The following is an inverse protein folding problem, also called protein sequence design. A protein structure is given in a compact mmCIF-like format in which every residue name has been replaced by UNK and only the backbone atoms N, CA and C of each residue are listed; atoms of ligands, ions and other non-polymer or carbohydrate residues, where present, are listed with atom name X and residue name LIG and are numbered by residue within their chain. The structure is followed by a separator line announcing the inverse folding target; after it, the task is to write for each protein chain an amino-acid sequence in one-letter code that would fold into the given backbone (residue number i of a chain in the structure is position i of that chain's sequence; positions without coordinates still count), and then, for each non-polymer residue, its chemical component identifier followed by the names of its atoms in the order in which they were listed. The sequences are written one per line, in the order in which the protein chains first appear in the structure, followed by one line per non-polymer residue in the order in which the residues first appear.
data_IF_049530615155
#
_entry.id   IF_049530615155
#
_cell.length_a   1.000
_cell.length_b   1.000
_cell.length_c   1.000
_cell.angle_alpha   90.00
_cell.angle_beta   90.00
_cell.angle_gamma   90.00
#
_symmetry.space_group_name_H-M   'P 1'
#
loop_
_entity.id
_entity.type
_entity.pdbx_description
1 polymer ?
#
# COMPACT_ATOMS: atom_id res chain seq x y z
N UNK A 1 -20.90 10.05 22.47
CA UNK A 1 -19.81 9.00 21.86
C UNK A 1 -20.10 7.44 21.60
N UNK A 2 -21.22 7.45 20.67
CA UNK A 2 -21.36 6.42 20.54
C UNK A 2 -21.44 5.76 19.10
N UNK A 3 -21.38 6.63 18.01
CA UNK A 3 -21.32 6.88 16.74
C UNK A 3 -19.85 6.78 15.80
N UNK A 4 -18.95 6.56 16.71
CA UNK A 4 -17.30 6.05 15.93
C UNK A 4 -17.74 5.04 15.88
N UNK A 5 -18.69 3.70 16.65
CA UNK A 5 -17.55 2.49 17.17
C UNK A 5 -17.74 1.37 15.71
N UNK A 6 -19.07 1.12 15.05
CA UNK A 6 -19.13 0.82 14.26
C UNK A 6 -18.23 0.99 12.87
N UNK A 7 -17.85 2.19 12.55
CA UNK A 7 -16.71 2.44 11.39
C UNK A 7 -14.76 1.99 11.63
N UNK A 8 -14.74 2.30 13.05
CA UNK A 8 -13.22 2.07 13.40
C UNK A 8 -13.53 0.43 13.52
N UNK A 9 -14.26 -0.37 14.28
CA UNK A 9 -14.77 -1.80 14.55
C UNK A 9 -14.27 -2.69 13.17
N UNK A 10 -15.22 -1.57 11.81
CA UNK A 10 -14.62 -2.25 10.46
C UNK A 10 -13.37 -2.00 10.11
N UNK A 11 -12.78 -0.84 10.02
CA UNK A 11 -11.36 -0.61 9.45
C UNK A 11 -10.82 -1.99 10.29
N UNK A 12 -10.92 -1.94 11.42
CA UNK A 12 -10.07 -3.52 12.83
C UNK A 12 -10.29 -4.53 12.08
N UNK A 13 -11.54 -5.10 11.79
CA UNK A 13 -12.12 -6.19 11.36
C UNK A 13 -11.59 -6.51 9.80
N UNK A 14 -11.76 -5.87 9.00
CA UNK A 14 -11.27 -5.77 7.81
C UNK A 14 -9.57 -6.00 7.87
N UNK A 15 -8.80 -5.02 8.40
CA UNK A 15 -7.35 -5.25 8.76
C UNK A 15 -7.07 -3.98 8.00
N UNK A 16 -8.31 -3.11 7.20
CA UNK A 16 -7.74 -1.58 6.58
C UNK A 16 -7.42 -0.63 7.61
N UNK A 17 -7.69 -1.00 9.27
CA UNK A 17 -6.17 -0.66 10.17
C UNK A 17 -6.08 -1.39 11.70
N UNK A 18 -5.06 -1.37 12.03
CA UNK A 18 -4.51 -2.08 12.93
C UNK A 18 -3.95 -3.62 12.90
N UNK A 19 -3.52 -3.71 11.35
CA UNK A 19 -3.21 -5.20 10.90
C UNK A 19 -1.59 -5.05 11.40
N UNK A 20 -0.81 -5.97 11.74
CA UNK A 20 0.72 -5.52 12.39
C UNK A 20 1.04 -6.05 11.00
N UNK A 21 1.67 -5.38 9.87
CA UNK A 21 2.04 -5.15 8.23
C UNK A 21 4.00 -5.09 8.48
N UNK A 22 4.79 -5.20 10.01
CA UNK A 22 5.59 -5.81 10.21
C UNK A 22 5.67 -7.73 9.59
N UNK A 23 4.51 -8.19 10.62
CA UNK A 23 4.49 -9.86 10.05
C UNK A 23 3.99 -10.19 8.60
N UNK A 24 3.76 -9.32 7.91
CA UNK A 24 3.26 -9.70 6.43
C UNK A 24 4.11 -9.16 5.84
N UNK A 25 5.31 -8.18 6.06
CA UNK A 25 6.61 -8.16 5.37
C UNK A 25 7.47 -9.44 5.83
N UNK A 26 7.50 -10.01 6.78
CA UNK A 26 8.39 -10.99 6.89
C UNK A 26 8.12 -12.30 6.79
N UNK A 27 6.28 -12.55 6.82
CA UNK A 27 6.03 -13.99 6.01
C UNK A 27 6.84 -14.80 5.00
N UNK A 28 6.85 -15.93 5.26
CA UNK A 28 7.46 -16.97 4.07
C UNK A 28 6.74 -16.84 2.51
N UNK A 29 7.46 -16.62 1.29
CA UNK A 29 6.46 -17.02 0.07
C UNK A 29 6.19 -18.12 -0.29
N UNK A 30 5.66 -19.47 1.13
CA UNK A 30 5.41 -20.92 1.34
C UNK A 30 4.46 -20.04 1.46
N UNK A 31 3.65 -19.19 2.37
CA UNK A 31 2.02 -19.12 2.70
C UNK A 31 1.90 -17.57 2.80
N UNK A 32 2.24 -16.74 1.70
CA UNK A 32 1.60 -15.57 1.51
C UNK A 32 0.80 -14.55 1.71
N UNK A 33 0.15 -13.71 2.57
CA UNK A 33 -0.97 -13.07 3.16
C UNK A 33 -1.53 -12.29 1.61
N UNK A 34 -2.44 -11.75 1.39
CA UNK A 34 -2.69 -10.78 0.54
C UNK A 34 -3.54 -9.94 1.18
N UNK A 35 -2.59 -8.79 1.30
CA UNK A 35 -2.94 -7.85 1.08
C UNK A 35 -3.73 -6.57 -0.28
N UNK A 36 -5.14 -6.01 0.45
CA UNK A 36 -5.89 -5.34 -0.93
C UNK A 36 -7.05 -4.65 -0.24
N UNK A 37 -6.54 -3.00 -0.02
CA UNK A 37 -7.00 -2.13 0.97
C UNK A 37 -8.00 -1.33 -0.09
N UNK A 38 -9.07 -0.69 0.42
CA UNK A 38 -9.93 -0.20 -0.32
C UNK A 38 -9.86 1.55 0.56
N UNK A 39 -9.85 1.45 1.61
CA UNK A 39 -10.15 3.08 2.66
C UNK A 39 -8.41 3.47 2.62
N UNK A 40 -7.53 2.55 2.78
CA UNK A 40 -5.79 2.37 3.44
C UNK A 40 -4.88 2.39 2.70
N UNK A 41 -5.23 2.62 1.63
CA UNK A 41 -4.17 2.74 0.67
C UNK A 41 -2.38 3.01 0.87
N UNK A 42 -2.67 4.63 1.61
CA UNK A 42 -1.45 4.96 2.32
C UNK A 42 -0.64 3.41 2.62
N UNK A 43 -0.82 2.63 3.25
CA UNK A 43 0.02 1.37 3.53
C UNK A 43 0.83 0.47 2.66
N UNK A 44 -0.05 0.57 1.44
CA UNK A 44 0.70 0.18 0.37
C UNK A 44 2.61 0.59 0.30
N UNK A 45 3.02 2.13 0.39
CA UNK A 45 4.02 2.76 0.30
C UNK A 45 5.18 2.00 1.43
N UNK A 46 4.47 1.48 2.79
CA UNK A 46 5.20 1.01 3.57
C UNK A 46 5.29 -0.21 3.45
N UNK A 47 4.20 -1.45 3.03
CA UNK A 47 4.68 -2.64 2.60
C UNK A 47 5.68 -2.91 1.46
N UNK A 48 5.34 -1.80 0.59
CA UNK A 48 6.15 -2.07 -0.84
C UNK A 48 8.15 -1.94 -0.24
N UNK A 49 8.14 -0.39 0.79
CA UNK A 49 9.50 -0.59 1.04
C UNK A 49 10.09 -1.76 2.13
N UNK A 50 9.47 -2.01 2.93
CA UNK A 50 9.63 -3.14 4.09
C UNK A 50 9.56 -4.33 2.89
N UNK A 51 9.09 -4.70 1.77
CA UNK A 51 9.29 -6.05 1.22
C UNK A 51 10.82 -6.14 0.41
N UNK A 52 11.16 -5.01 0.21
CA UNK A 52 11.97 -4.42 -0.39
C UNK A 52 13.68 -4.94 0.54
N UNK A 53 13.24 -4.26 1.69
CA UNK A 53 14.30 -4.38 2.46
C UNK A 53 14.44 -5.66 3.14
N UNK A 54 13.56 -6.14 3.61
CA UNK A 54 13.76 -8.16 4.47
C UNK A 54 13.51 -8.83 3.37
N UNK A 55 13.08 -8.84 2.17
CA UNK A 55 13.65 -9.98 1.26
C UNK A 55 14.56 -9.99 0.32
N UNK A 56 15.13 -10.60 -0.36
CA UNK A 56 16.42 -10.77 -1.17
C UNK A 56 16.37 -9.74 -2.30
N UNK A 57 17.91 -9.14 -2.48
CA UNK A 57 17.62 -7.89 -3.46
C UNK A 57 17.03 -8.64 -4.85
N UNK A 58 16.24 -7.30 -5.16
CA UNK A 58 15.46 -7.59 -6.60
C UNK A 58 16.32 -6.41 -7.82
N UNK A 59 17.04 -6.85 -8.83
CA UNK A 59 17.90 -6.38 -9.78
C UNK A 59 16.94 -5.27 -9.89
N UNK A 60 15.93 -5.99 -10.94
CA UNK A 60 15.16 -5.07 -11.47
C UNK A 60 13.64 -4.49 -10.24
N UNK A 61 13.28 -3.35 -10.72
CA UNK A 61 12.33 -2.49 -9.83
C UNK A 61 11.22 -2.42 -10.96
N UNK A 62 9.79 -2.20 -10.79
CA UNK A 62 9.12 -1.38 -11.67
C UNK A 62 8.33 -0.05 -10.36
N UNK A 63 8.85 0.84 -10.36
CA UNK A 63 8.01 2.32 -9.67
C UNK A 63 7.25 3.21 -10.36
N UNK A 64 6.20 3.62 -9.50
CA UNK A 64 5.42 4.17 -10.21
C UNK A 64 4.25 4.36 -9.24
N UNK A 65 2.76 4.69 -9.84
CA UNK A 65 1.41 4.76 -9.29
C UNK A 65 0.88 3.21 -9.39
N UNK A 66 -0.45 2.92 -9.36
CA UNK A 66 -1.33 2.25 -9.81
C UNK A 66 -1.17 1.65 -11.14
N UNK A 67 -0.68 2.20 -11.88
CA UNK A 67 -0.63 1.92 -13.35
C UNK A 67 0.64 1.33 -13.56
N UNK A 68 1.75 0.72 -12.78
CA UNK A 68 2.77 -0.21 -12.72
C UNK A 68 2.12 -1.47 -12.48
N UNK A 69 0.89 -1.68 -11.95
CA UNK A 69 0.99 -2.79 -11.18
C UNK A 69 0.34 -4.24 -11.98
N UNK A 70 -0.02 -3.53 -13.93
CA UNK A 70 0.46 -4.30 -14.77
C UNK A 70 1.52 -5.12 -14.96
N UNK A 71 2.62 -4.61 -14.91
CA UNK A 71 3.72 -5.35 -15.04
C UNK A 71 3.77 -6.50 -14.15
N UNK A 72 4.42 -7.92 -14.18
CA UNK A 72 4.43 -9.33 -13.55
C UNK A 72 6.29 -9.75 -13.82
N UNK A 73 5.94 -10.38 -12.62
CA UNK A 73 7.48 -11.05 -13.18
C UNK A 73 7.67 -12.24 -14.37
N UNK A 74 6.59 -12.56 -14.97
CA UNK A 74 6.91 -13.80 -16.31
C UNK A 74 7.28 -12.78 -17.00
N UNK A 75 7.45 -11.52 -17.07
CA UNK A 75 8.23 -10.31 -18.22
C UNK A 75 9.70 -10.32 -18.02
N UNK A 76 10.01 -10.86 -16.94
CA UNK A 76 11.50 -11.15 -16.51
C UNK A 76 12.31 -11.96 -16.78
N UNK A 77 13.20 -12.22 -16.97
CA UNK A 77 14.49 -13.56 -16.70
C UNK A 77 14.88 -13.26 -15.12
N UNK A 78 15.14 -12.30 -14.66
CA UNK A 78 15.75 -12.09 -13.51
C UNK A 78 14.94 -11.38 -12.24
N UNK A 79 15.21 -11.48 -11.07
CA UNK A 79 13.74 -11.43 -10.06
C UNK A 79 13.64 -9.89 -10.15
N UNK A 80 12.25 -9.90 -10.17
CA UNK A 80 11.13 -8.85 -10.46
C UNK A 80 10.81 -8.50 -9.20
N UNK A 81 10.76 -6.96 -9.03
CA UNK A 81 9.78 -6.52 -8.22
C UNK A 81 8.86 -5.88 -8.20
N UNK A 82 7.38 -5.53 -7.95
CA UNK A 82 6.51 -4.20 -8.49
C UNK A 82 6.31 -3.40 -7.16
N UNK A 83 6.66 -2.12 -7.26
CA UNK A 83 6.50 -1.41 -6.80
C UNK A 83 5.46 -0.21 -6.81
N UNK A 84 4.32 -0.41 -7.07
CA UNK A 84 3.38 0.31 -7.79
C UNK A 84 2.95 0.68 -6.71
N UNK A 85 1.54 2.04 -6.43
CA UNK A 85 1.19 2.59 -5.24
C UNK A 85 2.21 2.93 -4.44
N UNK A 86 4.03 3.76 -5.07
CA UNK A 86 4.52 3.78 -3.93
C UNK A 86 4.52 5.19 -4.62
N UNK A 87 4.34 6.35 -5.83
CA UNK A 87 5.08 7.28 -6.15
C UNK A 87 3.65 7.67 -6.95
N UNK A 88 3.90 9.46 -6.23
CA UNK A 88 2.79 9.97 -6.87
C UNK A 88 2.83 11.32 -7.17
N UNK A 89 4.05 11.71 -7.14
CA UNK A 89 4.87 12.95 -7.92
C UNK A 89 6.01 12.62 -8.36
N UNK A 90 6.56 13.35 -9.58
CA UNK A 90 7.71 12.95 -10.14
C UNK A 90 9.45 13.03 -9.55
N UNK A 91 8.77 13.81 -7.86
CA UNK A 91 9.83 14.44 -6.96
C UNK A 91 10.06 12.50 -5.89
N UNK A 92 9.02 11.92 -5.70
CA UNK A 92 9.33 10.66 -5.08
C UNK A 92 10.19 9.36 -5.24
N UNK A 93 10.16 9.84 -6.57
CA UNK A 93 11.44 8.93 -7.59
C UNK A 93 12.65 8.90 -6.85
N UNK A 94 13.13 10.11 -6.65
CA UNK A 94 14.41 10.20 -6.12
C UNK A 94 14.14 9.76 -4.91
N UNK A 95 13.56 10.41 -3.98
CA UNK A 95 13.23 10.26 -2.44
C UNK A 95 13.14 8.56 -2.21
N UNK A 96 12.58 8.34 -2.86
CA UNK A 96 12.06 6.49 -2.68
C UNK A 96 13.59 5.68 -2.74
N UNK A 97 14.45 6.21 -3.99
CA UNK A 97 15.37 5.44 -4.52
C UNK A 97 16.61 5.46 -3.65
N UNK A 98 16.66 7.24 -2.68
CA UNK A 98 17.73 7.72 -1.94
C UNK A 98 17.44 6.52 -0.40
N UNK A 99 16.14 6.53 -0.33
CA UNK A 99 16.12 6.01 1.05
C UNK A 99 16.18 4.27 1.00
N UNK A 100 16.50 3.77 0.27
CA UNK A 100 16.65 2.27 0.01
C UNK A 100 17.88 2.35 0.33
N UNK A 101 18.40 1.15 1.50
CA UNK A 101 19.91 0.79 1.87
C UNK A 101 21.04 0.62 0.51
N UNK A 102 22.28 0.73 0.41
CA UNK A 102 23.04 0.31 -0.73
C UNK A 102 23.03 -0.98 -1.43
N UNK A 103 22.50 -1.90 -0.83
CA UNK A 103 22.76 -3.50 -0.57
C UNK A 103 21.51 -3.63 -1.15
N UNK A 104 20.77 -2.96 -1.10
CA UNK A 104 18.99 -3.14 -1.80
C UNK A 104 18.60 -2.50 -2.87
N UNK A 105 20.11 -1.58 -3.80
CA UNK A 105 19.40 -0.94 -5.06
C UNK A 105 19.00 -1.54 -5.59
N UNK A 106 18.29 -1.04 -7.05
CA UNK A 106 17.80 -2.19 -7.85
C UNK A 106 19.08 -1.41 -9.20
N UNK A 107 19.53 -2.98 -9.95
CA UNK A 107 20.14 -2.48 -11.09
C UNK A 107 19.28 -1.59 -12.06
N UNK A 108 18.12 -2.05 -12.59
CA UNK A 108 17.78 -1.04 -13.42
C UNK A 108 16.22 -1.17 -12.60
N UNK A 109 15.57 -0.12 -12.87
CA UNK A 109 14.49 0.71 -12.26
C UNK A 109 13.16 1.44 -13.71
N UNK A 110 12.24 0.43 -13.87
CA UNK A 110 11.60 0.52 -14.67
C UNK A 110 10.20 2.13 -13.91
N UNK A 111 10.39 2.86 -14.82
CA UNK A 111 10.20 4.40 -13.90
C UNK A 111 8.64 4.94 -15.22
N UNK A 112 7.68 4.55 -14.32
CA UNK A 112 6.00 4.98 -15.46
C UNK A 112 5.62 6.52 -14.66
N UNK A 113 6.11 7.05 -15.70
CA UNK A 113 5.56 8.62 -15.61
C UNK A 113 4.29 9.02 -15.95
N UNK A 114 3.80 8.99 -14.92
CA UNK A 114 1.85 9.54 -15.40
C UNK A 114 2.02 11.11 -15.88
N UNK A 115 0.69 11.18 -16.71
CA UNK A 115 0.47 12.58 -17.23
C UNK A 115 0.72 13.24 -16.52
N UNK A 116 -0.20 13.52 -15.26
CA UNK A 116 -0.08 14.58 -14.49
C UNK A 116 0.72 14.76 -13.62
N UNK A 117 1.87 14.10 -13.67
CA UNK A 117 3.40 14.78 -13.38
C UNK A 117 3.79 15.45 -14.03
N UNK A 118 3.53 15.80 -15.39
CA UNK A 118 4.16 17.08 -16.13
C UNK A 118 3.28 18.16 -16.02
N UNK A 119 2.20 18.20 -15.30
CA UNK A 119 1.46 19.49 -14.86
C UNK A 119 2.18 20.06 -13.53
N UNK A 120 2.97 21.62 -14.01
CA UNK A 120 3.35 21.76 -12.77
C UNK A 120 2.40 22.25 -11.36
N UNK A 121 1.56 22.56 -11.93
CA UNK A 121 0.12 22.25 -10.76
C UNK A 121 0.06 21.26 -10.04
N UNK A 122 -0.17 20.83 -10.26
CA UNK A 122 0.16 18.71 -9.35
C UNK A 122 1.39 18.74 -8.73
N UNK A 123 1.87 18.71 -9.39
CA UNK A 123 3.37 19.15 -8.77
C UNK A 123 3.88 19.99 -7.18
N UNK A 124 2.71 21.73 -7.73
CA UNK A 124 3.43 22.50 -6.43
C UNK A 124 2.29 22.01 -5.48
N UNK A 125 0.87 20.94 -5.67
CA UNK A 125 0.16 21.08 -4.63
C UNK A 125 0.08 19.41 -4.31
N UNK A 126 1.03 18.48 -4.86
CA UNK A 126 1.27 17.62 -4.40
C UNK A 126 3.05 17.44 -3.80
N UNK A 127 3.31 17.60 -2.91
CA UNK A 127 4.81 17.61 -1.88
C UNK A 127 5.03 16.21 -2.04
N UNK A 128 6.61 16.36 -2.57
CA UNK A 128 7.31 14.87 -2.30
C UNK A 128 7.06 14.29 -1.16
N UNK A 129 6.44 13.24 -1.30
CA UNK A 129 6.50 12.26 0.10
C UNK A 129 7.56 12.36 0.89
N UNK A 130 7.49 12.78 2.11
CA UNK A 130 8.79 12.50 3.56
C UNK A 130 8.92 10.79 3.43
N UNK A 131 10.03 10.91 3.43
CA UNK A 131 10.87 9.09 3.50
C UNK A 131 9.70 7.99 4.80
N UNK A 132 9.10 9.09 5.78
CA UNK A 132 8.49 8.57 6.56
C UNK A 132 7.18 7.78 6.10
N UNK A 133 6.31 8.33 5.39
CA UNK A 133 5.29 8.00 4.65
C UNK A 133 5.28 6.19 3.58
N UNK A 134 6.96 6.12 3.54
CA UNK A 134 6.99 4.36 3.03
C UNK A 134 8.46 3.96 4.44
N UNK A 135 8.36 4.48 5.61
CA UNK A 135 9.57 3.42 6.21
C UNK A 135 8.80 3.66 7.69
N UNK A 136 7.97 4.12 7.97
CA UNK A 136 7.14 4.08 9.55
C UNK A 136 5.41 3.62 9.22
N UNK A 137 5.62 2.33 10.51
CA UNK A 137 3.98 1.65 10.21
C UNK A 137 3.01 2.33 10.64
N UNK A 138 2.56 3.07 9.79
CA UNK A 138 1.25 3.82 10.50
C UNK A 138 -0.08 3.22 10.75
N UNK A 139 0.25 1.29 10.46
CA UNK A 139 -1.03 0.34 10.97
C UNK A 139 -1.20 1.12 12.45
N UNK A 140 -2.70 1.25 12.84
CA UNK A 140 -3.49 0.93 14.23
C UNK A 140 -3.18 2.84 14.53
N UNK A 141 -2.34 4.02 14.01
CA UNK A 141 -2.48 5.16 13.69
C UNK A 141 -3.95 5.53 14.19
N UNK A 142 -4.68 6.00 14.91
CA UNK A 142 -5.89 6.15 15.03
C UNK A 142 -6.30 7.66 14.20
N UNK A 143 -5.21 8.89 14.57
CA UNK A 143 -5.50 10.10 13.85
C UNK A 143 -5.74 9.64 12.23
N UNK A 144 -5.25 9.00 11.71
CA UNK A 144 -5.13 9.07 10.40
C UNK A 144 -6.58 7.65 9.72
N UNK A 145 -6.81 7.11 10.75
CA UNK A 145 -7.82 6.21 10.66
C UNK A 145 -8.95 7.16 10.84
N UNK A 146 -9.57 8.20 11.40
CA UNK A 146 -11.03 9.26 11.25
C UNK A 146 -11.28 9.71 10.13
N UNK A 147 -10.12 10.05 9.06
CA UNK A 147 -10.79 10.48 8.03
C UNK A 147 -11.59 9.27 7.46
N UNK A 148 -11.25 7.93 7.38
CA UNK A 148 -11.27 6.68 6.77
C UNK A 148 -12.64 6.20 6.89
N UNK A 149 -12.68 6.75 9.33
CA UNK A 149 -14.20 6.24 9.50
C UNK A 149 -15.88 7.21 8.97
N UNK A 150 -15.17 8.29 8.54
CA UNK A 150 -16.40 9.21 7.86
C UNK A 150 -16.46 8.37 6.43
N UNK A 151 -15.18 7.73 5.70
CA UNK A 151 -15.73 7.66 4.09
C UNK A 151 -16.77 6.11 4.54
N UNK A 152 -16.45 5.10 5.57
CA UNK A 152 -16.95 3.65 5.73
C UNK A 152 -18.16 4.28 5.93
N UNK A 153 -18.71 5.21 7.18
CA UNK A 153 -20.36 5.47 7.47
C UNK A 153 -20.99 5.73 6.25
N UNK A 154 -20.43 6.59 5.38
CA UNK A 154 -20.89 7.08 4.13
C UNK A 154 -21.20 5.53 2.72
N UNK A 155 -20.23 5.02 3.10
CA UNK A 155 -20.33 3.75 2.25
C UNK A 155 -21.36 3.12 3.16
N UNK A 156 -21.29 2.69 3.71
CA UNK A 156 -22.90 1.92 5.07
C UNK A 156 -24.11 2.63 4.53
N UNK A 157 -24.11 3.97 4.52
CA UNK A 157 -25.68 4.75 4.77
C UNK A 157 -25.84 4.93 2.85
N UNK A 158 -24.95 4.35 1.99
CA UNK A 158 -25.12 4.38 0.41
C UNK A 158 -25.18 2.78 0.39
N UNK A 159 -25.36 1.95 1.58
CA UNK A 159 -25.70 0.07 1.25
C UNK A 159 -24.10 0.04 -0.08
N UNK A 160 -23.15 0.60 0.03
CA UNK A 160 -22.07 -0.21 -0.56
C UNK A 160 -21.34 -1.19 0.00
N UNK A 161 -21.35 -1.10 1.51
CA UNK A 161 -20.83 -2.54 2.65
C UNK A 161 -21.46 -3.01 2.69
N UNK A 162 -21.53 -4.43 2.86
CA UNK A 162 -22.16 -5.79 3.33
C UNK A 162 -20.79 -6.17 3.94
N UNK A 163 -21.78 -5.76 5.58
CA UNK A 163 -21.23 -6.65 7.12
C UNK A 163 -20.56 -8.06 7.67
N UNK A 164 -21.11 -8.92 6.29
CA UNK A 164 -20.25 -9.86 6.34
C UNK A 164 -19.10 -10.17 5.45
N UNK A 165 -18.33 -9.39 5.17
CA UNK A 165 -16.85 -9.13 4.76
C UNK A 165 -16.07 -9.01 5.60
N UNK A 166 -16.64 -8.73 7.45
CA UNK A 166 -15.94 -8.38 8.25
C UNK A 166 -14.84 -9.45 8.83
N UNK A 167 -15.54 -10.91 8.45
CA UNK A 167 -15.31 -12.33 9.06
C UNK A 167 -14.43 -13.15 7.84
N UNK A 168 -13.10 -13.23 8.69
CA UNK A 168 -12.55 -14.05 7.06
C UNK A 168 -11.45 -14.42 8.16
N UNK A 169 -10.35 -15.05 6.98
CA UNK A 169 -8.69 -15.60 7.04
C UNK A 169 -7.70 -14.63 7.71
N UNK A 170 -7.17 -14.38 8.36
CA UNK A 170 -6.71 -13.61 8.80
C UNK A 170 -5.04 -13.04 8.14
N UNK A 171 -4.78 -14.10 7.05
CA UNK A 171 -3.67 -13.86 5.94
C UNK A 171 -4.64 -12.57 4.98
N UNK A 172 -5.63 -12.09 5.03
CA UNK A 172 -6.59 -11.65 4.13
C UNK A 172 -6.79 -10.10 4.99
N UNK A 173 -5.72 -9.08 4.41
CA UNK A 173 -5.86 -8.04 4.85
C UNK A 173 -6.40 -6.41 4.05
N UNK A 174 -6.81 -5.90 4.57
CA UNK A 174 -7.80 -5.07 3.76
C UNK A 174 -9.23 -5.41 2.85
N UNK A 175 -10.37 -4.95 2.68
CA UNK A 175 -11.14 -5.40 2.39
C UNK A 175 -11.24 -5.41 0.93
N UNK A 176 -10.42 -5.25 -0.18
CA UNK A 176 -10.27 -5.91 -1.11
C UNK A 176 -9.58 -7.16 -1.46
N UNK A 177 -9.01 -7.55 -0.59
CA UNK A 177 -8.68 -8.33 -0.33
C UNK A 177 -9.21 -9.67 0.28
N UNK A 178 -10.41 -9.55 1.00
CA UNK A 178 -11.38 -10.21 1.35
C UNK A 178 -12.46 -10.59 0.92
N UNK A 179 -12.67 -9.73 -0.29
CA UNK A 179 -13.22 -10.11 -1.03
C UNK A 179 -13.03 -11.04 -2.54
N UNK A 180 -12.12 -10.46 -2.18
CA UNK A 180 -11.24 -11.77 -3.69
C UNK A 180 -10.08 -12.27 -3.59
N UNK A 181 -10.04 -12.58 -2.03
CA UNK A 181 -9.35 -14.19 -2.11
C UNK A 181 -9.48 -15.26 -1.30
N UNK A 182 -10.97 -15.46 -1.95
CA UNK A 182 -11.24 -16.86 -2.18
C UNK A 182 -10.87 -18.20 -2.91
#
# INVERSE_FOLDING_TARGET
MVLATPGVTFLVATGENGSDLDVVIREPASRPGLVGYVYNESHYGYLKYGSLIHQPRRPVIALGSSRVLGIRAQMFDVPFFNAGYTIESIGDFRQFLHVLPPEKRPETVLMALDQWMFNPLWNEQTPVANSQEWTANHSGDIVRAVPLVHKVYRDFLRGRLSIGVATGDSRLIGLNARCNGR
#
